data_IF_460258836545
#
_entry.id   IF_460258836545
#
_cell.length_a   1.000
_cell.length_b   1.000
_cell.length_c   1.000
_cell.angle_alpha   90.00
_cell.angle_beta   90.00
_cell.angle_gamma   90.00
#
_symmetry.space_group_name_H-M   'P 1'
#
loop_
_entity.id
_entity.type
_entity.pdbx_description
1 polymer ?
#
# COMPACT_ATOMS: atom_id res chain seq x y z
N UNK A 1 -17.79 11.23 -7.80
CA UNK A 1 -16.73 12.18 -8.73
C UNK A 1 -15.86 11.74 -7.25
N UNK A 2 -14.92 11.13 -7.19
CA UNK A 2 -13.45 10.80 -6.28
C UNK A 2 -13.40 12.59 -6.29
N UNK A 3 -13.30 13.27 -4.80
CA UNK A 3 -12.57 14.59 -4.31
C UNK A 3 -11.31 15.00 -5.46
N UNK A 4 -10.82 15.29 -5.25
CA UNK A 4 -9.38 15.63 -6.14
C UNK A 4 -8.57 16.26 -5.27
N UNK A 5 -9.50 15.81 -4.10
CA UNK A 5 -8.36 16.79 -2.84
C UNK A 5 -7.74 15.90 -1.62
N UNK A 6 -7.02 14.77 -2.17
CA UNK A 6 -6.79 14.00 -1.21
C UNK A 6 -5.05 13.84 -1.47
N UNK A 7 -4.62 15.62 -1.59
CA UNK A 7 -2.87 15.53 -2.03
C UNK A 7 -2.23 14.90 -0.97
N UNK A 8 -2.78 14.18 0.06
CA UNK A 8 -1.99 13.81 1.28
C UNK A 8 -1.90 12.12 1.30
N UNK A 9 -3.09 11.66 0.98
CA UNK A 9 -3.64 10.15 1.07
C UNK A 9 -2.40 9.43 0.63
N UNK A 10 -1.74 9.14 -0.57
CA UNK A 10 -0.16 8.77 -1.19
C UNK A 10 1.12 8.85 -0.50
N UNK A 11 0.94 10.09 0.63
CA UNK A 11 1.96 10.82 1.29
C UNK A 11 1.91 9.97 2.72
N UNK A 12 0.68 9.51 2.70
CA UNK A 12 0.24 9.22 4.29
C UNK A 12 0.33 7.68 4.38
N UNK A 13 0.36 6.96 2.80
CA UNK A 13 0.40 5.78 2.80
C UNK A 13 2.28 4.88 2.78
N UNK A 14 2.72 6.31 1.85
CA UNK A 14 4.05 5.67 1.39
C UNK A 14 4.83 6.05 3.10
N UNK A 15 4.08 6.92 3.50
CA UNK A 15 4.90 7.58 5.20
C UNK A 15 4.55 5.97 6.38
N UNK A 16 3.59 5.46 6.35
CA UNK A 16 3.07 4.55 7.00
C UNK A 16 3.50 3.52 6.37
N UNK A 17 3.93 3.04 5.49
CA UNK A 17 4.46 1.80 4.90
C UNK A 17 5.97 1.93 5.53
N UNK A 18 6.40 2.98 5.15
CA UNK A 18 7.68 2.85 5.99
C UNK A 18 8.03 2.83 7.19
N UNK A 19 7.06 3.52 8.09
CA UNK A 19 6.87 3.44 9.65
C UNK A 19 6.67 2.09 10.02
N UNK A 20 6.07 1.10 9.14
CA UNK A 20 6.06 -0.61 9.78
C UNK A 20 7.25 -1.04 9.22
N UNK A 21 7.66 -0.66 8.23
CA UNK A 21 8.76 -1.39 7.36
C UNK A 21 10.03 -1.01 8.64
N UNK A 22 10.43 -0.12 9.05
CA UNK A 22 11.28 0.42 9.54
C UNK A 22 11.55 -0.28 11.24
N UNK A 23 10.69 -0.59 12.03
CA UNK A 23 11.29 -1.54 12.71
C UNK A 23 11.18 -2.83 12.84
N UNK A 24 10.24 -3.56 11.95
CA UNK A 24 10.56 -4.74 11.21
C UNK A 24 12.18 -4.91 10.79
N UNK A 25 13.11 -3.92 10.37
CA UNK A 25 14.47 -4.22 9.89
C UNK A 25 14.99 -3.75 10.83
N UNK A 26 14.73 -2.85 11.86
CA UNK A 26 15.75 -3.30 13.59
C UNK A 26 15.71 -4.10 13.97
N UNK A 27 14.33 -5.09 14.08
CA UNK A 27 14.15 -6.29 14.74
C UNK A 27 14.92 -7.42 14.10
N UNK A 28 14.49 -7.57 12.90
CA UNK A 28 14.96 -9.10 12.58
C UNK A 28 16.15 -8.93 11.99
N UNK A 29 17.43 -7.71 11.90
CA UNK A 29 18.26 -7.56 11.56
C UNK A 29 19.06 -8.65 10.50
N UNK A 30 18.15 -9.21 9.19
CA UNK A 30 18.96 -9.92 8.12
C UNK A 30 19.56 -9.15 7.64
N UNK A 31 20.48 -10.09 7.07
CA UNK A 31 21.67 -9.67 6.30
C UNK A 31 21.73 -9.96 5.07
N UNK A 32 21.80 -8.74 4.41
CA UNK A 32 21.68 -8.92 2.99
C UNK A 32 22.53 -9.74 2.28
N UNK A 33 22.30 -10.27 0.50
CA UNK A 33 22.73 -11.09 0.03
C UNK A 33 24.45 -10.65 -0.52
N UNK A 34 24.65 -9.39 -0.77
CA UNK A 34 25.73 -8.27 -0.89
C UNK A 34 26.67 -8.02 0.30
N UNK A 35 26.26 -8.53 1.62
CA UNK A 35 26.68 -8.28 2.80
C UNK A 35 27.08 -6.74 2.97
N UNK A 36 26.27 -5.88 2.40
CA UNK A 36 26.79 -4.62 2.32
C UNK A 36 25.86 -4.17 4.16
N UNK A 37 24.88 -4.55 4.39
CA UNK A 37 24.21 -4.53 6.01
C UNK A 37 23.30 -5.35 6.27
N UNK A 38 22.49 -5.00 7.61
CA UNK A 38 21.85 -5.96 8.23
C UNK A 38 20.41 -5.88 8.42
N UNK A 39 19.87 -5.08 7.15
CA UNK A 39 18.54 -3.85 7.00
C UNK A 39 17.93 -4.87 5.55
N UNK A 40 18.03 -6.25 5.21
CA UNK A 40 17.63 -6.74 4.52
C UNK A 40 15.84 -7.36 4.25
N UNK A 41 15.13 -7.71 5.58
CA UNK A 41 13.91 -7.96 5.88
C UNK A 41 13.28 -6.86 6.45
N UNK A 42 11.76 -6.35 5.97
CA UNK A 42 11.28 -6.76 4.90
C UNK A 42 12.10 -5.85 3.59
N UNK A 43 11.54 -5.97 2.54
CA UNK A 43 12.24 -4.94 1.17
C UNK A 43 10.96 -3.74 1.39
N UNK A 44 11.79 -2.68 1.48
CA UNK A 44 11.22 -1.28 1.71
C UNK A 44 10.27 -0.44 0.94
N UNK A 45 11.33 -0.80 -0.16
CA UNK A 45 10.93 -0.65 -1.80
C UNK A 45 10.08 -0.93 -2.67
N UNK A 46 9.90 -2.40 -2.31
CA UNK A 46 9.27 -3.42 -2.55
C UNK A 46 7.31 -2.72 -1.87
N UNK A 47 7.83 -2.79 -0.87
CA UNK A 47 6.60 -2.30 0.18
C UNK A 47 5.90 -0.94 -0.26
N UNK A 48 6.30 0.03 -0.19
CA UNK A 48 6.07 0.77 -0.97
C UNK A 48 5.11 0.90 -2.39
N UNK A 49 5.73 0.46 -3.28
CA UNK A 49 5.28 0.41 -4.76
C UNK A 49 3.79 -0.40 -4.74
N UNK A 50 4.07 -1.64 -4.37
CA UNK A 50 3.10 -2.30 -3.62
C UNK A 50 1.88 -1.76 -2.59
N UNK A 51 2.03 -0.56 -1.44
CA UNK A 51 0.99 0.09 -1.40
C UNK A 51 0.35 1.13 -2.12
N UNK A 52 1.43 1.83 -3.13
CA UNK A 52 0.73 3.06 -3.99
C UNK A 52 0.01 2.37 -4.90
N UNK A 53 0.50 0.75 -5.61
CA UNK A 53 -0.49 0.46 -6.64
C UNK A 53 -1.87 -0.40 -5.72
N UNK A 54 -1.67 -0.72 -4.92
CA UNK A 54 -2.93 -0.86 -4.43
C UNK A 54 -3.81 -0.11 -3.89
N UNK A 55 -3.30 1.42 -3.06
CA UNK A 55 -3.84 2.96 -2.96
C UNK A 55 -4.91 2.90 -4.05
N UNK A 56 -3.94 3.13 -5.23
CA UNK A 56 -4.49 3.82 -6.68
C UNK A 56 -6.16 2.57 -7.21
N UNK A 57 -5.23 1.48 -7.24
CA UNK A 57 -6.70 0.37 -7.10
C UNK A 57 -7.96 0.71 -6.43
N UNK A 58 -7.74 0.83 -5.09
CA UNK A 58 -8.91 1.14 -4.60
C UNK A 58 -9.58 2.80 -4.31
N UNK A 59 -8.70 3.39 -5.17
CA UNK A 59 -8.89 5.02 -4.77
C UNK A 59 -9.85 4.86 -6.30
N UNK A 60 -9.20 4.10 -7.67
CA UNK A 60 -9.40 4.72 -8.97
C UNK A 60 -10.06 3.38 -9.97
N UNK A 61 -9.31 2.30 -9.02
CA UNK A 61 -10.37 1.40 -9.59
C UNK A 61 -9.29 0.29 -10.36
N UNK A 62 -9.46 -0.94 -10.47
CA UNK A 62 -8.45 -2.22 -11.46
C UNK A 62 -7.63 -1.54 -12.75
N UNK A 63 -8.23 -1.18 -13.72
CA UNK A 63 -7.25 -0.57 -14.94
C UNK A 63 -6.10 0.42 -14.93
N UNK A 64 -6.20 1.58 -13.49
CA UNK A 64 -4.90 2.63 -13.52
C UNK A 64 -4.12 1.63 -12.54
N UNK A 65 -4.39 0.70 -12.27
CA UNK A 65 -3.71 -0.22 -10.05
C UNK A 65 -2.56 -1.26 -11.55
N UNK A 66 -3.08 -1.85 -12.42
CA UNK A 66 -2.38 -2.62 -13.72
C UNK A 66 -0.95 -2.10 -13.92
N UNK A 67 -0.75 -1.05 -14.61
CA UNK A 67 0.88 -0.92 -14.93
C UNK A 67 1.66 -0.47 -13.51
N UNK A 68 1.11 -0.31 -12.32
CA UNK A 68 1.47 0.11 -11.04
C UNK A 68 1.87 -1.41 -10.80
N UNK A 69 1.31 -2.34 -10.21
CA UNK A 69 1.41 -3.68 -10.40
C UNK A 69 2.51 -4.36 -10.81
N UNK A 70 2.55 -4.17 -12.03
CA UNK A 70 3.46 -4.41 -12.80
C UNK A 70 4.61 -3.75 -12.41
N UNK A 71 5.00 -2.58 -12.43
CA UNK A 71 5.96 -1.28 -11.82
C UNK A 71 6.34 -2.12 -10.39
N UNK A 72 5.39 -2.59 -9.28
CA UNK A 72 5.92 -2.95 -8.06
C UNK A 72 6.43 -4.12 -8.21
N UNK A 73 6.14 -5.40 -9.41
CA UNK A 73 6.81 -6.29 -9.57
C UNK A 73 8.25 -6.65 -10.08
N UNK A 74 8.09 -5.25 -11.10
CA UNK A 74 9.95 -5.22 -11.58
C UNK A 74 10.37 -4.01 -10.66
N UNK A 75 9.94 -3.36 -9.73
CA UNK A 75 11.21 -3.22 -8.62
C UNK A 75 11.74 -4.49 -7.36
N UNK A 76 10.75 -5.20 -7.59
CA UNK A 76 11.05 -6.01 -6.82
C UNK A 76 11.98 -6.98 -7.12
N UNK A 77 12.27 -7.42 -8.23
CA UNK A 77 13.07 -8.25 -9.46
C UNK A 77 14.52 -7.41 -9.42
N UNK A 78 14.17 -6.15 -9.70
CA UNK A 78 15.21 -5.42 -9.79
C UNK A 78 16.27 -5.37 -8.55
N UNK A 79 15.30 -5.78 -7.07
CA UNK A 79 16.04 -6.02 -5.68
C UNK A 79 16.69 -7.24 -5.48
N UNK A 80 15.64 -7.92 -5.87
CA UNK A 80 16.56 -9.57 -5.77
C UNK A 80 18.03 -9.50 -6.76
N UNK A 81 17.91 -8.83 -8.14
CA UNK A 81 19.07 -8.93 -8.95
C UNK A 81 20.10 -8.26 -8.49
N UNK A 82 19.81 -7.23 -7.75
CA UNK A 82 21.21 -6.18 -7.00
C UNK A 82 21.50 -6.52 -6.31
N UNK A 83 21.17 -8.11 -5.90
CA UNK A 83 21.71 -8.95 -4.63
C UNK A 83 21.38 -8.16 -3.20
N UNK A 84 20.05 -7.17 -2.95
CA UNK A 84 19.91 -6.67 -1.60
C UNK A 84 18.95 -7.46 -0.84
N UNK A 85 18.18 -8.07 -1.42
CA UNK A 85 16.67 -8.75 -0.82
C UNK A 85 16.62 -10.06 -1.60
N UNK A 86 16.53 -11.36 -0.50
CA UNK A 86 16.03 -12.46 -0.66
C UNK A 86 14.42 -12.03 -1.53
N UNK A 87 13.88 -13.48 -2.00
CA UNK A 87 12.72 -13.47 -2.24
C UNK A 87 11.94 -13.61 -1.24
N UNK A 88 12.18 -13.68 -0.08
CA UNK A 88 11.03 -13.49 0.76
C UNK A 88 10.87 -12.19 1.34
N UNK A 89 11.91 -11.54 1.44
CA UNK A 89 12.03 -10.12 2.12
C UNK A 89 11.03 -9.00 0.52
N UNK A 90 11.26 -9.99 -0.78
CA UNK A 90 9.99 -9.48 -1.55
C UNK A 90 8.63 -9.44 -1.51
N UNK A 91 8.59 -11.09 -1.02
CA UNK A 91 7.04 -11.37 -0.88
C UNK A 91 6.49 -10.82 0.16
N UNK A 92 7.47 -10.51 1.63
CA UNK A 92 6.94 -9.89 2.59
C UNK A 92 6.54 -8.44 2.58
N UNK A 93 7.29 -7.64 1.85
CA UNK A 93 7.78 -6.60 1.47
C UNK A 93 6.50 -6.24 0.58
N UNK A 94 6.04 -7.02 -0.17
CA UNK A 94 4.60 -6.74 -1.25
C UNK A 94 3.45 -7.35 -0.19
N UNK A 95 3.08 -7.94 0.78
CA UNK A 95 2.28 -8.27 1.24
C UNK A 95 2.04 -7.01 2.61
N UNK A 96 3.09 -6.39 3.24
CA UNK A 96 2.90 -5.44 4.09
C UNK A 96 2.34 -4.06 3.01
N UNK A 97 3.22 -3.95 2.15
CA UNK A 97 2.43 -2.86 1.03
C UNK A 97 0.67 -3.19 0.63
N UNK A 98 0.44 -3.93 0.11
CA UNK A 98 -0.73 -4.30 -0.18
C UNK A 98 -1.96 -3.97 1.42
N UNK A 99 -1.34 -4.44 2.48
CA UNK A 99 -1.93 -4.48 3.60
C UNK A 99 -2.10 -3.17 3.80
N UNK A 100 -1.06 -1.98 4.01
CA UNK A 100 -1.10 -0.75 4.17
C UNK A 100 -1.64 0.27 3.33
N UNK A 101 -1.87 -0.29 1.75
CA UNK A 101 -2.44 0.10 0.93
C UNK A 101 -3.88 -0.08 0.40
N UNK A 102 -4.58 -1.33 1.41
CA UNK A 102 -5.90 -1.47 1.03
C UNK A 102 -6.37 -0.58 2.28
N UNK A 103 -5.89 -0.19 3.47
CA UNK A 103 -6.23 0.47 4.83
C UNK A 103 -6.61 1.94 4.32
N UNK A 104 -5.70 2.36 3.50
CA UNK A 104 -5.39 3.74 3.24
C UNK A 104 -6.67 3.99 1.98
N UNK A 105 -5.98 3.70 1.53
CA UNK A 105 -7.19 3.56 -0.21
C UNK A 105 -8.37 3.48 0.10
N UNK A 106 -8.98 2.57 0.88
CA UNK A 106 -10.37 2.19 0.91
C UNK A 106 -10.97 3.56 1.08
N UNK A 107 -12.34 3.41 0.55
CA UNK A 107 -13.13 4.80 0.15
C UNK A 107 -13.57 5.22 1.68
N UNK A 108 -13.24 6.29 2.21
CA UNK A 108 -13.38 7.17 3.64
C UNK A 108 -14.69 8.09 2.71
N UNK A 109 -15.72 7.37 3.15
CA UNK A 109 -17.17 7.63 2.76
C UNK A 109 -18.38 7.32 2.75
N UNK A 110 -18.45 6.06 3.68
CA UNK A 110 -19.87 5.90 3.84
C UNK A 110 -20.67 6.35 4.75
N UNK A 111 -21.06 7.51 4.30
CA UNK A 111 -22.15 9.01 4.74
C UNK A 111 -23.48 7.85 4.70
N UNK A 112 -23.97 7.21 5.89
CA UNK A 112 -25.34 6.74 5.97
C UNK A 112 -25.82 8.06 6.22
N UNK A 113 -26.33 9.03 4.95
CA UNK A 113 -27.37 9.49 5.11
C UNK A 113 -29.03 9.33 5.21
N UNK A 114 -28.93 9.40 6.56
CA UNK A 114 -30.51 9.13 7.60
C UNK A 114 -31.53 10.20 6.73
N UNK A 115 -32.38 10.18 6.32
CA UNK A 115 -33.63 11.31 5.86
C UNK A 115 -34.58 11.25 5.96
N UNK A 116 -34.80 11.96 7.43
CA UNK A 116 -36.73 11.55 7.89
C UNK A 116 -37.41 11.76 6.57
N UNK A 117 -38.54 10.72 6.19
CA UNK A 117 -39.38 11.22 5.21
C UNK A 117 -40.76 11.14 5.98
N UNK A 118 -41.93 11.60 5.38
CA UNK A 118 -43.04 11.91 6.12
C UNK A 118 -43.59 10.47 6.61
N UNK A 119 -43.16 9.16 6.01
CA UNK A 119 -43.72 7.57 6.67
C UNK A 119 -42.59 6.84 7.41
N UNK A 120 -41.48 7.60 7.34
CA UNK A 120 -40.39 7.00 8.31
C UNK A 120 -38.86 7.66 7.96
N UNK A 121 -37.52 6.45 8.17
CA UNK A 121 -36.34 6.80 7.81
C UNK A 121 -35.79 6.19 6.67
N UNK A 122 -35.32 7.24 5.72
CA UNK A 122 -34.93 6.34 4.50
C UNK A 122 -33.17 6.81 4.71
N UNK A 123 -32.71 5.45 4.66
CA UNK A 123 -31.15 4.96 4.69
C UNK A 123 -30.82 5.00 3.20
N UNK A 124 -29.88 5.59 2.66
CA UNK A 124 -29.14 5.49 1.39
C UNK A 124 -28.07 5.36 1.56
N UNK A 125 -28.37 4.02 0.61
CA UNK A 125 -26.52 4.34 0.85
C UNK A 125 -25.92 4.86 -0.99
N UNK A 126 -25.14 5.32 -0.87
CA UNK A 126 -24.18 5.82 -2.37
C UNK A 126 -22.85 5.74 -2.50
N UNK A 127 -22.98 4.94 -3.59
CA UNK A 127 -21.38 3.95 -4.08
C UNK A 127 -20.99 5.09 -4.91
#
# INVERSE_FOLDING_TARGET
>A
MASVGDGHGLTRTLALTQMIVAPIKLGVRRRRPDRSNRLSFPSGHTASTFAMARYVQQRYGPQPSMPLYVLAAVTGVGRMEGNRHYLSDVLMGAAVGIAVGSVTGAPRGEKLTVTPTPGGVSARLRF
#
